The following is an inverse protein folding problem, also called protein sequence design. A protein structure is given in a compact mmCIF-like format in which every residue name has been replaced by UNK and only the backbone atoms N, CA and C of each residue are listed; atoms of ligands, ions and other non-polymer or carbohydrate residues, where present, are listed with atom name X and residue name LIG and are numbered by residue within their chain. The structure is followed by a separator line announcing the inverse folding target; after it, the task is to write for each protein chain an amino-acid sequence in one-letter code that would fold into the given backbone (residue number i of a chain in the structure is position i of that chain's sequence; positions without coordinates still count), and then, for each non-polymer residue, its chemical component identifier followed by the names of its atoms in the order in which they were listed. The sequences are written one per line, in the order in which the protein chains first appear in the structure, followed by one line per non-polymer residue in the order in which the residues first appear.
data_IF_720371812028
#
_entry.id   IF_720371812028
#
_cell.length_a   1.000
_cell.length_b   1.000
_cell.length_c   1.000
_cell.angle_alpha   90.00
_cell.angle_beta   90.00
_cell.angle_gamma   90.00
#
_symmetry.space_group_name_H-M   'P 1'
#
loop_
_entity.id
_entity.type
_entity.pdbx_description
1 polymer ?
#
# COMPACT_ATOMS: atom_id res chain seq x y z
N UNK A 1 6.77 -15.98 -35.32
CA UNK A 1 5.96 -16.75 -34.09
C UNK A 1 7.00 -16.73 -33.13
N UNK A 2 7.27 -15.68 -32.42
CA UNK A 2 8.26 -15.35 -31.22
C UNK A 2 7.46 -15.82 -29.73
N UNK A 3 8.13 -16.85 -29.19
CA UNK A 3 7.58 -17.21 -28.14
C UNK A 3 8.10 -16.11 -26.92
N UNK A 4 7.34 -15.61 -26.35
CA UNK A 4 7.37 -15.05 -25.41
C UNK A 4 7.97 -15.67 -24.15
N UNK A 5 9.08 -15.33 -23.19
CA UNK A 5 9.42 -15.82 -22.39
C UNK A 5 8.56 -16.24 -20.80
N UNK A 6 8.02 -17.22 -20.85
CA UNK A 6 7.49 -17.05 -19.59
C UNK A 6 7.80 -16.70 -18.34
N UNK A 7 7.46 -15.73 -18.21
CA UNK A 7 7.48 -15.22 -16.80
C UNK A 7 6.87 -15.71 -15.66
N UNK A 8 7.77 -16.63 -14.77
CA UNK A 8 7.74 -17.43 -13.59
C UNK A 8 7.02 -16.07 -12.30
N UNK A 9 6.17 -15.38 -12.80
CA UNK A 9 5.49 -14.59 -11.42
C UNK A 9 4.59 -16.18 -10.34
N UNK A 10 5.67 -17.01 -9.63
CA UNK A 10 5.55 -17.70 -8.64
C UNK A 10 5.26 -16.78 -7.33
N UNK A 11 4.06 -15.56 -7.23
CA UNK A 11 3.73 -15.49 -5.95
C UNK A 11 3.87 -16.33 -5.43
N UNK A 12 4.41 -16.54 -3.88
CA UNK A 12 4.26 -17.49 -3.22
C UNK A 12 2.91 -17.39 -2.70
N UNK A 13 1.65 -18.52 -2.50
CA UNK A 13 0.44 -18.35 -2.46
C UNK A 13 0.88 -19.62 -1.10
N UNK A 14 1.62 -18.81 -0.04
CA UNK A 14 1.59 -19.72 1.10
C UNK A 14 0.31 -18.52 2.52
N UNK A 15 -0.44 -18.13 2.13
CA UNK A 15 -1.13 -17.44 3.22
C UNK A 15 -2.74 -17.89 3.17
N UNK A 16 -3.26 -18.92 3.71
CA UNK A 16 -4.67 -18.91 3.16
C UNK A 16 -5.92 -17.80 3.83
N UNK A 17 -6.63 -17.52 2.92
CA UNK A 17 -7.85 -16.72 3.32
C UNK A 17 -8.41 -16.29 4.25
N UNK A 18 -7.72 -15.57 5.54
CA UNK A 18 -8.65 -14.69 6.48
C UNK A 18 -8.21 -13.44 6.07
N UNK A 19 -7.58 -12.80 4.82
CA UNK A 19 -7.74 -11.31 4.51
C UNK A 19 -8.62 -11.22 4.00
N UNK A 20 -9.58 -12.31 3.36
CA UNK A 20 -10.73 -11.88 2.51
C UNK A 20 -11.89 -11.41 3.65
N UNK A 21 -11.62 -11.46 4.86
CA UNK A 21 -12.90 -12.03 6.03
C UNK A 21 -13.44 -10.44 6.64
N UNK A 22 -12.43 -9.15 6.44
CA UNK A 22 -12.88 -8.10 7.28
C UNK A 22 -13.35 -6.68 7.05
N UNK A 23 -12.86 -6.39 5.70
CA UNK A 23 -13.43 -5.17 5.55
C UNK A 23 -14.10 -4.19 4.42
N UNK A 24 -14.09 -5.04 3.04
CA UNK A 24 -14.47 -4.27 2.18
C UNK A 24 -15.95 -5.53 1.10
N UNK A 25 -16.66 -5.89 1.51
CA UNK A 25 -17.15 -6.81 0.94
C UNK A 25 -18.63 -6.21 0.72
N UNK A 26 -18.97 -5.15 1.27
CA UNK A 26 -20.69 -4.55 1.42
C UNK A 26 -20.27 -3.03 1.20
N UNK A 27 -19.65 -2.88 0.63
CA UNK A 27 -19.58 -1.30 -0.22
C UNK A 27 -20.33 -0.50 -0.97
N UNK A 28 -21.97 -1.70 -0.77
CA UNK A 28 -23.04 -0.89 -2.03
C UNK A 28 -23.30 0.47 -1.68
N UNK A 29 -23.06 0.42 -0.28
CA UNK A 29 -23.62 2.08 0.37
C UNK A 29 -22.78 3.01 1.21
N UNK A 30 -21.23 2.77 0.86
CA UNK A 30 -20.11 3.17 0.91
C UNK A 30 -20.32 3.14 2.77
N UNK A 31 -21.04 2.54 2.96
CA UNK A 31 -20.77 1.32 4.97
C UNK A 31 -20.02 0.10 5.23
N UNK A 32 -18.88 0.58 6.21
CA UNK A 32 -18.40 -0.81 6.73
C UNK A 32 -19.88 -1.67 7.82
N UNK A 33 -19.99 -2.60 7.49
CA UNK A 33 -20.59 -3.20 8.22
C UNK A 33 -19.92 -4.96 8.91
N UNK A 34 -19.04 -4.86 9.79
CA UNK A 34 -18.53 -6.09 10.38
C UNK A 34 -19.03 -7.03 10.24
N UNK A 35 -20.54 -7.02 11.12
CA UNK A 35 -21.18 -8.22 11.52
C UNK A 35 -22.11 -8.56 10.56
N UNK A 36 -22.33 -7.79 9.29
CA UNK A 36 -22.78 -8.33 7.78
C UNK A 36 -22.12 -9.24 6.98
N UNK A 37 -20.68 -8.55 7.14
CA UNK A 37 -19.40 -9.39 6.40
C UNK A 37 -19.06 -10.12 6.91
N UNK A 38 -19.03 -10.44 8.28
CA UNK A 38 -19.17 -11.66 9.19
C UNK A 38 -19.82 -13.14 8.86
N UNK A 39 -21.17 -12.52 8.70
CA UNK A 39 -22.80 -13.43 8.45
C UNK A 39 -22.63 -14.06 6.89
N UNK A 40 -21.67 -13.24 6.41
CA UNK A 40 -21.54 -13.70 5.09
C UNK A 40 -20.90 -14.54 4.77
N UNK A 41 -19.78 -14.17 5.29
CA UNK A 41 -18.32 -15.01 4.76
C UNK A 41 -18.46 -16.11 5.52
N UNK A 42 -18.74 -16.22 6.60
CA UNK A 42 -18.39 -17.09 7.67
C UNK A 42 -19.80 -16.99 9.08
N UNK A 43 -20.68 -17.66 7.97
CA UNK A 43 -22.26 -17.40 8.68
C UNK A 43 -21.92 -18.67 10.03
N UNK A 44 -21.46 -19.55 10.05
CA UNK A 44 -20.70 -20.05 11.48
C UNK A 44 -20.09 -19.90 12.27
N UNK A 45 -18.97 -19.10 12.06
CA UNK A 45 -18.30 -18.03 12.59
C UNK A 45 -19.05 -17.47 13.59
N UNK A 46 -20.06 -16.66 13.13
CA UNK A 46 -20.83 -15.55 13.18
C UNK A 46 -21.51 -15.98 14.27
N UNK A 47 -22.14 -16.91 14.06
CA UNK A 47 -23.00 -17.88 15.00
C UNK A 47 -22.61 -17.93 16.20
N UNK A 48 -21.46 -18.29 16.33
CA UNK A 48 -20.19 -18.62 17.83
C UNK A 48 -19.86 -17.09 18.26
N UNK A 49 -19.91 -16.40 17.77
CA UNK A 49 -19.18 -15.10 18.19
C UNK A 49 -20.22 -14.35 19.51
N UNK A 50 -19.35 -14.06 20.34
CA UNK A 50 -20.23 -13.20 21.96
C UNK A 50 -20.41 -11.99 21.27
N UNK A 51 -21.14 -11.35 21.34
CA UNK A 51 -21.56 -10.09 20.87
C UNK A 51 -20.54 -8.75 21.29
N UNK A 52 -20.12 -9.34 22.92
CA UNK A 52 -19.12 -8.74 23.32
C UNK A 52 -17.87 -8.76 22.04
N UNK A 53 -17.26 -9.36 21.34
CA UNK A 53 -16.15 -9.63 20.56
C UNK A 53 -16.66 -9.21 19.39
N UNK A 54 -18.14 -9.38 19.12
CA UNK A 54 -18.09 -8.41 17.81
C UNK A 54 -18.37 -6.89 18.32
N UNK A 55 -18.62 -6.30 19.35
CA UNK A 55 -18.13 -4.81 19.28
C UNK A 55 -16.82 -5.07 19.77
N UNK A 56 -16.06 -5.79 20.03
CA UNK A 56 -15.20 -5.33 19.74
C UNK A 56 -13.80 -5.29 18.70
N UNK A 57 -14.45 -5.88 17.71
CA UNK A 57 -14.27 -5.90 16.27
C UNK A 57 -14.45 -4.49 16.10
N UNK A 58 -15.76 -4.29 15.79
CA UNK A 58 -15.90 -2.98 15.44
C UNK A 58 -15.85 -1.73 15.74
N UNK A 59 -15.39 -1.79 16.81
CA UNK A 59 -14.40 -0.97 17.59
C UNK A 59 -12.99 -0.45 17.37
N UNK A 60 -12.04 -2.49 17.15
CA UNK A 60 -10.97 -2.12 16.36
C UNK A 60 -10.81 -1.38 14.76
N UNK A 61 -11.83 -1.69 14.48
CA UNK A 61 -12.42 -1.06 13.05
C UNK A 61 -12.67 0.35 12.83
N UNK A 62 -13.07 0.73 13.69
CA UNK A 62 -13.24 1.90 13.55
C UNK A 62 -14.69 2.48 12.98
N UNK A 63 -15.29 1.45 12.84
CA UNK A 63 -16.52 1.24 12.09
C UNK A 63 -17.46 2.70 12.21
N UNK A 64 -17.96 3.16 13.22
CA UNK A 64 -18.61 3.89 13.62
C UNK A 64 -18.45 5.64 13.11
N UNK A 65 -17.21 5.55 13.09
CA UNK A 65 -16.03 6.79 13.45
C UNK A 65 -16.09 7.35 11.75
N UNK A 66 -15.45 5.58 10.84
CA UNK A 66 -15.59 5.73 9.62
C UNK A 66 -16.79 5.78 8.87
N UNK A 67 -17.70 5.41 8.92
CA UNK A 67 -19.02 5.77 8.51
C UNK A 67 -19.63 6.90 8.59
N UNK A 68 -19.43 7.49 9.64
CA UNK A 68 -19.57 8.96 10.14
C UNK A 68 -18.99 9.56 9.33
N UNK A 69 -17.39 9.61 9.14
CA UNK A 69 -16.67 10.40 7.87
C UNK A 69 -17.36 10.00 6.28
N UNK A 70 -17.69 8.91 5.79
CA UNK A 70 -18.09 8.44 4.36
C UNK A 70 -19.41 8.73 4.19
N UNK A 71 -20.58 9.08 5.33
CA UNK A 71 -21.73 9.59 5.26
C UNK A 71 -21.60 11.29 5.16
N UNK A 72 -20.10 12.06 5.03
CA UNK A 72 -20.32 13.57 4.94
C UNK A 72 -19.37 13.53 3.64
N UNK A 73 -18.56 12.92 3.65
CA UNK A 73 -17.30 13.09 2.58
C UNK A 73 -17.01 12.07 1.33
N UNK A 74 -18.06 10.74 1.32
CA UNK A 74 -18.17 9.68 0.64
C UNK A 74 -18.39 10.13 -0.79
N UNK A 75 -18.97 10.78 -1.18
CA UNK A 75 -19.10 11.43 -2.71
C UNK A 75 -17.92 12.02 -3.30
N UNK A 76 -17.10 12.64 -2.51
CA UNK A 76 -15.71 13.35 -2.45
C UNK A 76 -14.69 11.88 -3.58
N UNK A 77 -14.21 11.99 -4.21
CA UNK A 77 -13.20 11.25 -4.92
C UNK A 77 -11.74 11.66 -5.30
N UNK A 78 -10.69 10.64 -5.18
CA UNK A 78 -9.27 10.91 -5.49
C UNK A 78 -8.55 11.76 -4.70
N UNK A 79 -7.78 12.64 -5.30
CA UNK A 79 -7.48 13.69 -4.47
C UNK A 79 -8.26 15.04 -3.34
N UNK A 80 -9.58 15.19 -3.57
CA UNK A 80 -10.27 15.92 -2.77
C UNK A 80 -11.03 14.68 -1.56
N UNK A 81 -11.13 13.81 -2.23
CA UNK A 81 -11.32 12.42 -0.95
C UNK A 81 -10.32 12.04 0.12
N UNK A 82 -8.90 12.00 -0.51
CA UNK A 82 -7.55 11.93 0.77
C UNK A 82 -7.47 12.90 0.95
N UNK A 83 -7.90 14.57 0.88
CA UNK A 83 -7.24 15.65 1.75
C UNK A 83 -8.20 15.93 2.36
N UNK A 84 -9.80 15.23 2.45
CA UNK A 84 -10.97 15.36 3.72
C UNK A 84 -10.41 13.88 4.33
N UNK A 85 -9.39 12.89 4.06
CA UNK A 85 -8.80 12.23 5.43
C UNK A 85 -7.90 12.64 6.36
N UNK A 86 -6.72 13.26 5.62
CA UNK A 86 -6.43 14.44 6.39
C UNK A 86 -6.07 15.08 7.21
N UNK A 87 -7.85 16.32 6.94
CA UNK A 87 -7.89 16.56 7.72
C UNK A 87 -8.57 16.12 8.79
N UNK A 88 -9.45 15.15 8.33
CA UNK A 88 -10.44 14.26 9.49
C UNK A 88 -9.20 13.86 10.31
N UNK A 89 -8.29 13.02 10.39
CA UNK A 89 -7.33 12.77 10.99
C UNK A 89 -6.26 14.06 11.28
N UNK A 90 -6.03 15.52 10.96
CA UNK A 90 -5.88 16.53 11.82
C UNK A 90 -4.03 16.05 11.13
N UNK A 91 -3.60 15.43 10.28
CA UNK A 91 -2.21 14.95 9.88
C UNK A 91 -1.53 16.18 8.62
N UNK A 92 -0.79 16.71 9.14
CA UNK A 92 0.50 17.03 8.57
C UNK A 92 1.03 16.34 7.81
N UNK A 93 1.42 16.65 6.42
CA UNK A 93 2.12 16.02 5.37
C UNK A 93 3.89 17.04 4.99
N UNK A 94 4.79 16.44 5.51
CA UNK A 94 5.97 17.44 4.96
C UNK A 94 6.65 16.42 3.42
N UNK A 95 7.13 17.29 2.98
CA UNK A 95 7.86 16.37 1.87
C UNK A 95 9.29 17.04 1.16
N UNK A 96 10.33 16.24 1.56
CA UNK A 96 11.51 16.76 0.76
C UNK A 96 11.98 16.07 -0.15
N UNK A 97 12.42 16.67 -0.98
CA UNK A 97 13.10 16.53 -2.23
C UNK A 97 11.68 16.44 -3.21
N UNK A 98 10.73 16.98 -3.53
CA UNK A 98 9.89 17.10 -4.24
C UNK A 98 10.13 17.67 -5.79
N UNK A 99 10.83 18.29 -5.92
CA UNK A 99 11.13 18.87 -7.19
C UNK A 99 12.08 17.64 -7.80
N UNK A 100 12.64 16.75 -7.57
CA UNK A 100 13.57 15.44 -7.98
C UNK A 100 12.08 14.54 -8.72
N UNK A 101 11.02 14.92 -8.19
CA UNK A 101 9.80 13.99 -9.23
C UNK A 101 9.76 14.92 -10.18
N UNK A 102 9.58 14.54 -11.28
CA UNK A 102 9.26 15.18 -12.56
C UNK A 102 7.85 15.21 -12.64
N UNK A 103 7.27 16.76 -13.42
CA UNK A 103 5.73 17.11 -13.29
C UNK A 103 4.71 16.45 -14.22
N UNK A 104 6.02 16.08 -15.06
CA UNK A 104 5.37 15.04 -15.95
C UNK A 104 6.20 14.02 -16.95
N UNK A 105 5.67 13.15 -17.43
CA UNK A 105 6.39 12.33 -18.39
C UNK A 105 6.08 10.75 -17.71
N UNK A 106 6.65 9.47 -18.05
CA UNK A 106 6.68 8.42 -17.23
C UNK A 106 7.76 8.16 -16.33
N UNK A 107 7.00 7.82 -14.91
CA UNK A 107 7.95 7.74 -13.74
C UNK A 107 7.67 6.14 -12.81
N UNK A 108 8.30 5.84 -12.26
CA UNK A 108 8.05 4.65 -11.37
C UNK A 108 8.63 5.09 -10.30
N UNK A 109 7.51 4.94 -9.40
CA UNK A 109 7.57 6.04 -7.68
C UNK A 109 7.71 4.67 -7.17
N UNK A 110 8.96 4.20 -6.26
CA UNK A 110 8.54 3.39 -5.69
C UNK A 110 9.04 3.86 -4.10
N UNK A 111 7.85 3.15 -3.46
CA UNK A 111 7.79 3.50 -1.79
C UNK A 111 8.12 2.48 -0.87
N UNK A 112 8.38 2.29 0.52
CA UNK A 112 8.42 1.36 1.39
C UNK A 112 6.87 1.60 2.47
N UNK A 113 6.48 1.06 3.08
CA UNK A 113 4.95 0.82 3.35
C UNK A 113 4.98 0.87 5.25
N UNK A 114 5.16 1.96 5.77
CA UNK A 114 5.78 2.07 7.34
C UNK A 114 4.15 2.09 7.76
N UNK A 115 2.82 2.81 7.62
CA UNK A 115 2.28 3.34 8.25
C UNK A 115 0.94 3.00 7.44
N UNK A 116 0.77 1.74 6.04
CA UNK A 116 -0.50 1.06 5.77
C UNK A 116 -1.30 2.38 4.90
N UNK A 117 -2.52 2.40 4.77
CA UNK A 117 -3.30 2.96 4.57
C UNK A 117 -2.79 4.45 4.10
N UNK A 118 -2.62 4.92 5.55
CA UNK A 118 -2.34 6.22 5.61
C UNK A 118 -0.57 7.20 4.28
N UNK A 119 -0.21 5.56 4.51
CA UNK A 119 0.96 6.30 2.81
C UNK A 119 0.57 6.81 2.14
N UNK A 120 -0.31 5.52 1.19
CA UNK A 120 -1.12 6.02 0.18
C UNK A 120 -1.94 7.50 0.35
N UNK A 121 -2.72 7.80 0.85
CA UNK A 121 -3.39 8.60 1.04
C UNK A 121 -3.14 9.79 1.03
N UNK A 122 -1.51 10.06 2.25
CA UNK A 122 -1.00 11.23 2.65
C UNK A 122 0.20 11.47 1.33
N UNK A 123 0.39 10.68 0.22
CA UNK A 123 0.83 10.67 -1.01
C UNK A 123 0.54 10.94 -1.89
N UNK A 124 -0.88 10.37 -1.91
CA UNK A 124 -2.17 11.18 -3.17
C UNK A 124 -2.27 12.73 -2.93
N UNK A 125 -2.95 12.93 -1.84
CA UNK A 125 -2.94 14.29 -1.18
C UNK A 125 -2.13 15.44 -1.74
N UNK A 126 -0.94 14.91 -1.59
CA UNK A 126 0.28 15.45 -1.27
C UNK A 126 0.94 16.05 -2.93
N UNK A 127 1.04 14.99 -3.57
CA UNK A 127 1.20 14.98 -5.33
C UNK A 127 0.40 15.62 -6.15
N UNK A 128 -0.91 16.21 -5.33
CA UNK A 128 -1.63 17.13 -6.26
C UNK A 128 -1.04 18.68 -6.82
N UNK A 129 -0.43 19.11 -6.14
CA UNK A 129 0.53 20.09 -6.56
C UNK A 129 1.78 20.12 -6.96
N UNK A 130 2.21 18.47 -7.51
CA UNK A 130 3.39 18.49 -9.06
C UNK A 130 2.64 17.89 -9.63
N UNK A 131 1.79 16.83 -9.40
CA UNK A 131 1.33 15.87 -10.90
C UNK A 131 -0.04 15.27 -10.37
N UNK A 132 -1.42 15.05 -11.20
CA UNK A 132 -2.45 14.55 -11.07
C UNK A 132 -2.64 13.20 -12.05
N UNK A 133 -1.52 13.17 -12.65
CA UNK A 133 -1.45 11.61 -13.70
C UNK A 133 -1.16 10.43 -12.88
N UNK A 134 -1.34 10.21 -11.26
CA UNK A 134 -0.94 8.78 -10.54
C UNK A 134 -1.43 7.58 -10.74
N UNK A 135 -1.15 6.81 -10.79
CA UNK A 135 -1.69 5.52 -10.76
C UNK A 135 -0.90 4.23 -10.04
N UNK A 136 -1.92 3.82 -9.06
CA UNK A 136 -0.77 3.02 -8.03
C UNK A 136 -1.21 1.24 -8.49
N UNK A 137 -0.34 0.62 -8.60
CA UNK A 137 -0.50 -0.91 -8.31
C UNK A 137 -0.97 -1.40 -7.26
N UNK A 138 -2.40 -1.78 -7.02
CA UNK A 138 -3.30 -2.42 -5.87
C UNK A 138 -4.01 -3.51 -5.75
N UNK A 139 -4.06 -3.79 -4.52
CA UNK A 139 -4.54 -5.23 -4.56
C UNK A 139 -6.32 -5.04 -4.73
N UNK A 140 -6.59 -6.18 -5.09
CA UNK A 140 -7.70 -6.48 -5.06
C UNK A 140 -8.96 -5.42 -4.25
N UNK A 141 -9.04 -6.06 -2.99
CA UNK A 141 -9.22 -5.59 -1.70
C UNK A 141 -9.63 -3.44 -2.24
N UNK A 142 -8.31 -3.11 -2.42
CA UNK A 142 -8.47 -1.24 -2.19
C UNK A 142 -9.15 -0.83 -3.47
N UNK A 143 -9.22 -2.09 -4.84
CA UNK A 143 -10.59 -1.51 -5.52
C UNK A 143 -11.67 -1.43 -5.10
N UNK A 144 -11.62 -1.83 -3.87
CA UNK A 144 -13.68 -1.78 -3.58
C UNK A 144 -13.81 -0.52 -3.40
N UNK A 145 -12.78 0.49 -2.93
CA UNK A 145 -12.79 1.89 -2.25
C UNK A 145 -13.04 3.02 -3.06
N UNK A 146 -14.41 2.46 -3.51
CA UNK A 146 -15.47 3.60 -4.60
C UNK A 146 -14.53 4.83 -5.33
N UNK A 147 -14.27 5.64 -3.78
CA UNK A 147 -13.64 6.90 -4.17
C UNK A 147 -12.04 7.21 -4.21
N UNK A 148 -11.49 6.05 -4.56
CA UNK A 148 -10.32 5.78 -4.97
C UNK A 148 -9.81 5.03 -6.49
N UNK A 149 -10.98 4.39 -6.84
CA UNK A 149 -10.95 3.79 -8.29
C UNK A 149 -10.31 4.16 -9.41
N UNK A 150 -10.52 5.64 -9.19
CA UNK A 150 -9.41 6.20 -11.06
C UNK A 150 -8.41 5.96 -10.87
N UNK A 151 -7.24 6.26 -9.76
CA UNK A 151 -6.13 5.71 -8.80
C UNK A 151 -5.51 4.18 -9.47
N UNK A 152 -6.58 3.11 -9.08
CA UNK A 152 -6.39 1.74 -9.08
C UNK A 152 -5.95 1.36 -9.99
N UNK A 153 -4.86 0.26 -9.96
CA UNK A 153 -4.86 -0.86 -11.26
C UNK A 153 -5.03 -1.90 -10.53
N UNK A 154 -5.42 -3.20 -10.71
CA UNK A 154 -5.96 -4.51 -9.40
C UNK A 154 -5.12 -5.18 -10.06
N UNK A 155 -4.26 -5.92 -8.81
CA UNK A 155 -3.64 -7.26 -9.00
C UNK A 155 -4.43 -8.18 -8.21
N UNK A 156 -4.70 -9.39 -8.53
CA UNK A 156 -5.21 -10.75 -7.92
C UNK A 156 -4.08 -10.87 -7.22
N UNK A 157 -4.77 -10.86 -5.78
CA UNK A 157 -2.93 -11.14 -4.77
C UNK A 157 -3.92 -12.64 -4.40
N UNK A 158 -5.17 -13.24 -4.43
CA UNK A 158 -5.42 -14.46 -4.35
C UNK A 158 -6.02 -14.90 -5.61
N UNK A 159 -4.81 -16.00 -6.52
CA UNK A 159 -4.82 -17.01 -7.38
C UNK A 159 -4.49 -15.84 -8.80
N UNK A 160 -4.26 -17.00 -9.95
CA UNK A 160 -3.42 -16.61 -10.77
C UNK A 160 -4.21 -14.75 -11.57
N UNK A 161 -2.80 -14.10 -11.92
CA UNK A 161 -3.61 -13.06 -12.57
C UNK A 161 -4.15 -13.64 -14.10
N UNK A 162 -5.46 -13.25 -14.42
CA UNK A 162 -5.96 -13.14 -15.52
C UNK A 162 -5.21 -12.27 -17.06
N UNK A 163 -5.40 -12.77 -18.51
CA UNK A 163 -5.25 -12.14 -19.08
C UNK A 163 -5.50 -10.58 -19.02
N UNK A 164 -6.70 -10.13 -18.67
CA UNK A 164 -7.02 -8.60 -18.55
C UNK A 164 -6.66 -8.38 -17.43
N UNK A 165 -6.14 -8.83 -16.33
CA UNK A 165 -5.35 -8.45 -15.43
C UNK A 165 -3.80 -7.74 -15.82
N UNK A 166 -3.15 -8.76 -16.27
CA UNK A 166 -1.89 -8.59 -16.92
C UNK A 166 -1.77 -7.33 -18.60
N UNK A 167 -2.58 -7.47 -18.78
CA UNK A 167 -3.19 -6.44 -19.91
C UNK A 167 -3.18 -4.66 -19.40
N UNK A 168 -4.19 -5.05 -18.12
CA UNK A 168 -4.16 -3.59 -17.27
C UNK A 168 -2.73 -3.08 -16.59
N UNK A 169 -2.54 -3.75 -16.42
CA UNK A 169 -0.75 -3.94 -16.04
C UNK A 169 0.23 -3.70 -16.86
N UNK A 170 0.14 -4.05 -18.02
CA UNK A 170 1.18 -4.07 -19.00
C UNK A 170 1.07 -2.30 -19.29
N UNK A 171 -0.67 -2.34 -19.73
CA UNK A 171 -0.78 -0.44 -20.02
C UNK A 171 -0.33 0.41 -19.08
N UNK A 172 -1.32 -0.04 -18.44
CA UNK A 172 -0.18 1.23 -17.00
C UNK A 172 1.15 1.43 -16.77
N UNK A 173 2.18 0.55 -17.19
CA UNK A 173 3.51 0.08 -17.31
C UNK A 173 3.95 1.30 -18.53
N UNK A 174 3.20 1.00 -19.76
CA UNK A 174 3.51 1.49 -21.11
C UNK A 174 2.90 2.88 -21.15
N UNK A 175 2.59 3.36 -20.14
CA UNK A 175 1.54 5.27 -19.96
C UNK A 175 2.75 5.91 -19.79
N UNK A 176 2.39 7.22 -19.88
CA UNK A 176 3.09 8.36 -19.55
C UNK A 176 2.69 8.69 -18.16
N UNK A 177 1.91 8.05 -17.11
CA UNK A 177 1.65 8.07 -16.58
C UNK A 177 2.85 7.85 -15.31
N UNK A 178 2.50 8.43 -13.47
CA UNK A 178 3.35 8.57 -12.59
C UNK A 178 2.94 7.14 -12.13
N UNK A 179 3.68 5.92 -12.15
CA UNK A 179 2.84 4.37 -11.62
C UNK A 179 4.08 4.21 -10.41
N UNK A 180 2.61 4.37 -9.47
CA UNK A 180 2.57 4.25 -7.95
C UNK A 180 3.08 2.66 -7.49
N UNK A 181 3.89 2.35 -6.80
CA UNK A 181 3.99 1.18 -5.91
C UNK A 181 4.89 0.81 -4.32
N UNK A 182 4.50 -0.03 -3.77
CA UNK A 182 4.69 -0.64 -2.60
C UNK A 182 5.88 -1.65 -2.95
N UNK A 183 6.46 -1.96 -3.32
CA UNK A 183 7.42 -3.36 -4.15
C UNK A 183 7.04 -4.49 -2.55
N UNK A 184 6.63 -4.35 -1.45
CA UNK A 184 6.52 -5.57 -0.50
C UNK A 184 5.04 -5.59 -0.56
N UNK A 185 4.62 -4.93 -1.51
CA UNK A 185 3.13 -5.46 -1.09
C UNK A 185 2.16 -6.00 0.61
N UNK A 186 2.93 -5.52 1.05
CA UNK A 186 2.82 -5.49 2.92
C UNK A 186 2.92 -4.23 3.39
N UNK A 187 2.36 -3.77 4.60
CA UNK A 187 3.00 -2.94 5.62
C UNK A 187 4.39 -3.35 6.03
N UNK A 188 5.22 -2.51 6.54
CA UNK A 188 6.15 -2.63 7.11
C UNK A 188 6.76 -3.35 8.42
N UNK A 189 7.33 -4.50 8.76
CA UNK A 189 7.49 -5.45 9.74
C UNK A 189 8.79 -5.24 10.66
N UNK A 190 8.78 -5.64 11.83
CA UNK A 190 9.72 -5.54 12.73
C UNK A 190 10.20 -7.08 13.04
N UNK A 191 11.98 -6.91 12.68
CA UNK A 191 12.53 -8.04 12.74
C UNK A 191 13.79 -7.49 13.11
N UNK A 192 14.11 -8.28 14.13
CA UNK A 192 15.60 -7.87 14.86
C UNK A 192 16.04 -6.35 15.72
N UNK A 193 14.54 -5.92 15.71
CA UNK A 193 14.89 -4.86 16.30
C UNK A 193 14.53 -3.94 15.30
N UNK A 194 14.76 -3.54 13.88
CA UNK A 194 14.40 -3.17 12.93
C UNK A 194 13.45 -2.90 12.50
N UNK A 195 13.06 -2.08 11.87
CA UNK A 195 11.49 -1.84 11.31
C UNK A 195 11.45 -1.49 9.55
N UNK A 196 11.14 -2.56 8.74
CA UNK A 196 11.90 -2.36 7.19
C UNK A 196 10.83 -3.38 6.76
N UNK A 197 10.66 -2.98 5.38
CA UNK A 197 9.58 -3.73 4.43
C UNK A 197 10.15 -5.16 4.05
N UNK A 198 9.61 -6.36 3.88
CA UNK A 198 10.04 -7.53 3.68
C UNK A 198 11.04 -7.15 2.20
N UNK A 199 10.78 -8.58 1.33
CA UNK A 199 11.55 -8.57 0.26
C UNK A 199 10.69 -7.89 -0.69
N UNK A 200 11.36 -6.92 -1.42
CA UNK A 200 10.82 -6.30 -2.63
C UNK A 200 10.61 -7.14 -3.57
N UNK A 201 9.60 -6.89 -4.31
CA UNK A 201 9.06 -7.98 -5.76
C UNK A 201 9.69 -7.25 -6.88
N UNK A 202 10.82 -7.95 -7.81
CA UNK A 202 11.14 -7.02 -9.00
C UNK A 202 9.99 -6.56 -10.40
N UNK A 203 8.85 -6.42 -10.04
CA UNK A 203 8.22 -6.18 -11.10
C UNK A 203 8.50 -4.44 -11.50
N UNK A 204 8.66 -4.01 -10.43
CA UNK A 204 8.71 -2.23 -10.85
C UNK A 204 10.19 -2.21 -11.57
N UNK A 205 11.06 -3.32 -11.74
CA UNK A 205 12.66 -3.60 -12.53
C UNK A 205 12.82 -4.27 -13.35
N UNK A 206 11.48 -4.91 -13.78
CA UNK A 206 11.28 -5.42 -15.12
C UNK A 206 10.67 -4.66 -15.96
N UNK A 207 9.49 -3.69 -15.32
CA UNK A 207 9.24 -2.77 -16.35
C UNK A 207 10.26 -1.69 -16.36
N UNK A 208 10.46 -1.39 -15.53
CA UNK A 208 12.06 0.34 -15.80
C UNK A 208 12.72 -0.30 -17.06
N UNK A 209 13.52 -2.01 -17.00
CA UNK A 209 13.93 -2.17 -17.89
C UNK A 209 13.41 -2.12 -19.43
N UNK A 210 12.23 -2.71 -19.63
CA UNK A 210 11.24 -2.67 -20.72
C UNK A 210 11.04 -1.63 -21.49
N UNK A 211 10.69 -0.80 -20.33
CA UNK A 211 9.91 0.95 -20.86
C UNK A 211 11.22 1.96 -20.75
N UNK A 212 12.30 1.47 -20.06
CA UNK A 212 13.00 2.69 -19.82
C UNK A 212 12.89 3.98 -18.96
N UNK A 213 11.74 3.90 -18.20
CA UNK A 213 11.29 4.52 -17.19
C UNK A 213 12.14 4.65 -16.08
N UNK A 214 12.55 5.58 -15.80
CA UNK A 214 12.81 6.45 -14.45
C UNK A 214 12.53 5.53 -12.90
N UNK A 215 13.63 5.11 -12.20
CA UNK A 215 12.45 5.02 -10.97
C UNK A 215 13.18 6.26 -10.07
N UNK A 216 11.96 6.74 -9.10
CA UNK A 216 11.77 7.44 -7.91
C UNK A 216 11.66 7.07 -7.01
N UNK A 217 12.88 6.83 -5.71
CA UNK A 217 12.71 6.12 -4.57
C UNK A 217 12.18 7.24 -3.84
N UNK A 218 11.21 7.17 -2.78
CA UNK A 218 10.23 7.48 -1.94
C UNK A 218 10.53 6.92 -0.25
N UNK A 219 11.53 7.51 0.11
CA UNK A 219 11.54 6.82 1.83
C UNK A 219 10.50 7.29 2.47
N UNK A 220 9.37 6.54 3.37
CA UNK A 220 8.24 7.17 4.18
C UNK A 220 8.80 7.09 5.67
N UNK A 221 8.64 8.16 6.20
CA UNK A 221 8.95 8.18 7.92
C UNK A 221 8.08 7.44 8.71
N UNK A 222 8.11 6.72 9.47
CA UNK A 222 7.01 6.28 10.36
C UNK A 222 6.73 4.78 11.07
N UNK A 223 6.55 4.31 12.12
CA UNK A 223 5.68 3.19 12.41
C UNK A 223 4.56 2.91 13.38
N UNK A 224 4.16 1.71 12.93
CA UNK A 224 2.93 1.29 13.57
C UNK A 224 2.95 1.10 15.07
N UNK A 225 2.06 0.72 15.76
CA UNK A 225 2.20 0.69 17.52
C UNK A 225 2.74 -0.60 18.15
N UNK A 226 3.68 -1.24 19.02
CA UNK A 226 4.05 -1.98 19.30
C UNK A 226 3.09 -3.13 19.63
N UNK A 227 2.07 -3.11 19.80
CA UNK A 227 1.01 -4.27 19.87
C UNK A 227 1.04 -4.54 18.28
N UNK A 228 0.83 -4.01 17.30
CA UNK A 228 0.88 -4.48 15.89
C UNK A 228 1.96 -5.36 15.60
N UNK A 229 3.19 -5.00 15.82
CA UNK A 229 4.34 -5.48 16.06
C UNK A 229 4.58 -6.74 16.92
N UNK A 230 3.90 -6.43 17.89
CA UNK A 230 4.12 -7.62 19.33
C UNK A 230 3.32 -8.78 18.40
N UNK A 231 2.08 -8.47 17.91
CA UNK A 231 1.28 -9.16 17.61
C UNK A 231 1.69 -10.28 16.00
N UNK A 232 2.28 -9.56 15.47
CA UNK A 232 2.75 -9.93 14.42
C UNK A 232 3.91 -11.08 14.62
N UNK A 233 4.47 -10.47 16.17
CA UNK A 233 5.56 -11.37 15.67
C UNK A 233 5.37 -12.99 16.79
N UNK A 234 4.25 -12.51 17.40
CA UNK A 234 3.93 -13.55 18.40
C UNK A 234 2.84 -14.91 17.58
N UNK A 235 2.30 -14.51 16.60
CA UNK A 235 1.30 -15.19 15.55
C UNK A 235 2.47 -16.24 14.58
N UNK A 236 3.79 -15.08 14.59
CA UNK A 236 4.94 -16.29 13.85
C UNK A 236 5.50 -16.78 14.52
N UNK A 237 5.40 -16.33 15.85
CA UNK A 237 6.09 -17.55 16.69
C UNK A 237 5.37 -19.22 16.80
N UNK A 238 3.71 -18.45 16.97
CA UNK A 238 2.76 -19.91 16.87
C UNK A 238 2.91 -20.42 15.73
N UNK A 239 3.37 -20.39 14.24
CA UNK A 239 3.16 -20.75 13.33
C UNK A 239 2.04 -20.12 12.78
N UNK A 240 1.22 -19.54 13.05
CA UNK A 240 -0.27 -18.76 13.21
C UNK A 240 -0.30 -18.52 11.12
N UNK A 241 -0.84 -18.92 10.43
CA UNK A 241 -0.74 -18.49 8.84
C UNK A 241 -1.42 -17.12 8.73
N UNK A 242 -2.65 -16.76 9.42
CA UNK A 242 -3.91 -15.65 9.12
C UNK A 242 -2.67 -14.54 9.84
N UNK A 243 -2.73 -13.85 8.95
CA UNK A 243 -2.43 -11.69 9.74
C UNK A 243 -3.15 -11.80 10.51
N UNK A 244 -3.38 -11.83 11.41
CA UNK A 244 -4.32 -11.23 12.36
C UNK A 244 -4.19 -9.64 13.15
N UNK A 245 -3.12 -9.38 12.97
CA UNK A 245 -1.80 -7.85 13.15
C UNK A 245 -3.25 -6.93 12.00
N UNK A 246 -3.27 -7.43 10.76
CA UNK A 246 -3.98 -6.64 10.05
C UNK A 246 -5.53 -6.23 10.13
N UNK A 247 -5.99 -6.34 11.35
CA UNK A 247 -7.29 -6.74 11.71
C UNK A 247 -7.12 -4.96 12.57
N UNK A 248 -5.77 -4.71 12.83
CA UNK A 248 -5.57 -3.71 13.41
C UNK A 248 -5.20 -2.51 12.70
N UNK A 249 -5.10 -2.59 11.31
CA UNK A 249 -4.77 -1.30 10.37
C UNK A 249 -5.35 0.01 10.41
N UNK A 250 -7.27 -0.46 10.53
CA UNK A 250 -8.08 0.77 10.81
C UNK A 250 -7.43 1.22 12.07
N UNK A 251 -7.30 0.68 12.91
CA UNK A 251 -7.07 1.56 14.75
C UNK A 251 -5.69 2.12 14.14
N UNK A 252 -4.54 1.41 13.91
CA UNK A 252 -3.55 1.93 13.46
C UNK A 252 -3.32 3.60 12.54
N UNK A 253 -4.24 3.38 11.68
CA UNK A 253 -4.58 4.59 10.85
C UNK A 253 -5.07 5.86 11.91
N UNK A 254 -6.03 5.52 12.32
CA UNK A 254 -6.50 7.10 13.63
C UNK A 254 -5.27 7.10 14.82
N UNK A 255 -4.88 6.30 14.87
CA UNK A 255 -3.55 6.50 16.13
C UNK A 255 -2.52 7.20 15.45
N UNK A 256 -2.48 7.58 14.25
CA UNK A 256 -1.68 8.62 13.65
C UNK A 256 -2.30 10.19 13.32
N UNK A 257 -3.89 9.89 13.97
CA UNK A 257 -3.88 11.59 14.26
C UNK A 257 -3.19 12.53 15.17
N UNK A 258 -3.31 13.49 14.33
CA UNK A 258 -2.41 14.72 15.05
C UNK A 258 -1.03 14.64 14.75
N UNK A 259 -0.46 13.86 13.82
CA UNK A 259 1.03 13.28 13.75
C UNK A 259 1.04 14.08 12.07
N UNK A 260 2.58 14.31 12.04
CA UNK A 260 3.02 14.36 10.90
C UNK A 260 4.15 13.34 10.48
N UNK A 261 3.22 12.69 8.68
CA UNK A 261 3.86 11.93 8.30
C UNK A 261 4.81 12.87 6.74
N UNK A 262 6.68 12.28 7.01
CA UNK A 262 7.30 12.92 6.29
C UNK A 262 7.73 11.86 5.11
N UNK A 263 8.15 12.51 3.77
CA UNK A 263 8.33 11.60 2.63
C UNK A 263 9.97 12.39 2.56
N UNK A 264 10.41 11.69 1.98
CA UNK A 264 12.08 11.92 1.84
C UNK A 264 12.29 11.22 0.18
N UNK A 265 12.54 12.44 -1.03
CA UNK A 265 12.43 11.67 -2.29
C UNK A 265 14.28 11.18 -2.71
N UNK A 266 14.75 10.10 -2.94
CA UNK A 266 16.04 9.72 -3.22
C UNK A 266 16.55 10.53 -4.77
N UNK A 267 17.62 10.25 -5.12
CA UNK A 267 17.94 10.68 -6.60
C UNK A 267 17.47 9.62 -7.28
N UNK A 268 16.94 10.40 -8.83
CA UNK A 268 16.14 9.25 -9.84
C UNK A 268 17.11 8.04 -10.25
N UNK A 269 16.78 6.79 -10.68
CA UNK A 269 17.14 5.84 -10.91
C UNK A 269 17.42 5.22 -12.10
N UNK A 270 18.19 4.98 -12.84
CA UNK A 270 17.88 4.30 -14.36
C UNK A 270 18.51 3.26 -14.75
N UNK A 271 17.95 2.02 -14.49
CA UNK A 271 18.35 1.15 -14.62
C UNK A 271 18.52 0.06 -16.02
N UNK A 272 19.90 -0.33 -16.50
CA UNK A 272 19.85 -0.65 -17.82
C UNK A 272 19.12 -1.66 -18.26
N UNK A 273 18.98 -1.65 -19.46
CA UNK A 273 18.18 -2.81 -20.21
C UNK A 273 18.70 -3.82 -20.44
N UNK A 274 20.57 -3.76 -20.25
CA UNK A 274 21.60 -4.99 -20.41
C UNK A 274 21.70 -4.38 -18.93
N UNK A 275 21.77 -5.63 -17.99
CA UNK A 275 22.84 -5.49 -16.87
C UNK A 275 22.84 -7.01 -16.73
N UNK A 276 24.14 -6.85 -15.83
CA UNK A 276 24.88 -8.57 -15.16
C UNK A 276 23.89 -8.62 -14.36
N UNK A 277 22.92 -7.47 -13.34
CA UNK A 277 22.69 -7.90 -12.40
C UNK A 277 20.75 -8.53 -12.51
N UNK A 278 20.76 -9.69 -11.95
CA UNK A 278 18.85 -9.67 -12.05
C UNK A 278 18.31 -8.57 -11.66
N UNK A 279 17.10 -8.67 -12.19
CA UNK A 279 15.87 -7.54 -11.83
C UNK A 279 15.60 -7.88 -9.96
N UNK A 280 15.70 -9.17 -9.05
CA UNK A 280 15.76 -8.73 -7.78
C UNK A 280 16.59 -8.35 -7.19
N UNK A 281 17.92 -8.83 -7.77
CA UNK A 281 19.21 -7.80 -7.25
C UNK A 281 18.97 -6.09 -6.93
N UNK A 282 18.37 -5.63 -8.13
CA UNK A 282 18.39 -4.52 -8.54
C UNK A 282 17.23 -3.83 -7.59
N UNK A 283 16.27 -4.76 -7.29
CA UNK A 283 15.05 -4.34 -6.34
C UNK A 283 15.42 -4.75 -5.04
N UNK A 284 16.49 -5.29 -4.17
CA UNK A 284 16.67 -5.41 -3.15
C UNK A 284 18.07 -4.23 -2.92
N UNK A 285 18.49 -3.59 -3.85
CA UNK A 285 19.31 -2.47 -3.50
C UNK A 285 19.15 -1.33 -3.76
N UNK A 286 18.13 -1.07 -4.76
CA UNK A 286 17.17 0.45 -4.93
C UNK A 286 16.28 0.54 -3.44
N UNK A 287 15.59 -1.23 -2.55
CA UNK A 287 15.60 -0.87 -1.61
C UNK A 287 16.22 -0.47 -0.13
N UNK A 288 17.40 -0.96 -0.33
CA UNK A 288 18.79 -0.54 0.83
C UNK A 288 18.91 1.06 0.51
N UNK A 289 18.91 1.47 -0.89
CA UNK A 289 19.17 2.66 -1.23
C UNK A 289 18.44 3.89 -0.49
N UNK A 290 17.12 3.31 -0.59
CA UNK A 290 15.85 3.51 -0.19
C UNK A 290 15.83 4.14 1.55
N UNK A 291 15.99 3.00 2.37
CA UNK A 291 16.75 3.04 3.43
C UNK A 291 17.29 4.00 4.35
N UNK A 292 18.59 4.82 3.23
CA UNK A 292 19.92 5.33 3.68
C UNK A 292 18.94 6.78 3.14
N UNK A 293 17.96 7.08 2.36
CA UNK A 293 17.61 8.32 1.78
C UNK A 293 17.50 9.89 3.00
N UNK A 294 16.46 9.11 4.36
CA UNK A 294 16.77 10.19 5.53
C UNK A 294 17.71 10.74 5.64
N UNK A 295 18.77 9.81 5.87
CA UNK A 295 20.43 10.31 6.25
C UNK A 295 20.92 11.56 5.57
N UNK A 296 20.54 11.71 4.25
CA UNK A 296 20.81 12.79 3.74
C UNK A 296 20.16 14.01 3.67
N UNK A 297 19.44 14.21 4.58
CA UNK A 297 18.28 15.33 4.19
C UNK A 297 18.57 15.70 6.29
N UNK A 298 19.08 14.66 6.69
CA UNK A 298 19.85 15.11 8.49
C UNK A 298 20.53 15.71 8.35
N UNK A 299 22.00 15.73 7.60
CA UNK A 299 22.95 16.41 7.57
C UNK A 299 22.81 17.76 6.88
N UNK A 300 21.77 17.76 6.46
CA UNK A 300 22.32 19.29 5.78
C UNK A 300 20.78 20.37 6.86
N UNK A 301 20.81 19.74 8.12
CA UNK A 301 20.04 20.76 8.97
C UNK A 301 20.71 21.29 10.36
N UNK A 302 21.97 20.79 10.01
CA UNK A 302 22.74 20.62 11.28
C UNK A 302 23.83 22.20 10.51
#
# INVERSE_FOLDING_TARGET
MFLLPTMDCNWPLKYPSCNKLLVLSHMENLKIDVAGVLKDKNPKLYKKLPNFLLRYLERIVHQQEINDFLEKNGHLKNFDFCDAVLEELNLSVMFNGMEKIPADGPVIIVMNHPLGGVDGLAFIAKMRSKREDLVFLANDILLQMKPLNDLFVGVNKHGKNTAETWNSIDQMFNSDKAVCIFPAGLVSRKTKGIIQDSVWKKTFVTYAKKTGHTIIPIHIEGKLSRRFYGLHRWRTFFGIKASLEMLFLADEMFKQRNKQVAFSVGEPIVVPSESTKSDHEWAQEIKQALYLIPQQYGKNNG
#
